data_IF_105970229544
#
_entry.id   IF_105970229544
#
_cell.length_a   1.000
_cell.length_b   1.000
_cell.length_c   1.000
_cell.angle_alpha   90.00
_cell.angle_beta   90.00
_cell.angle_gamma   90.00
#
_symmetry.space_group_name_H-M   'P 1'
#
loop_
_entity.id
_entity.type
_entity.pdbx_description
1 polymer ?
#
# COMPACT_ATOMS: atom_id res chain seq x y z
N UNK A 1 -17.27 16.98 -16.43
CA UNK A 1 -16.55 16.27 -15.80
C UNK A 1 -16.52 16.55 -14.60
N UNK A 2 -16.95 15.68 -13.20
CA UNK A 2 -16.89 15.87 -12.09
C UNK A 2 -15.43 15.38 -11.38
N UNK A 3 -14.87 16.72 -10.71
CA UNK A 3 -13.65 16.54 -10.19
C UNK A 3 -13.83 14.89 -9.11
N UNK A 4 -12.83 13.84 -9.57
CA UNK A 4 -12.12 13.01 -8.47
C UNK A 4 -11.87 13.16 -7.09
N UNK A 5 -11.26 14.30 -6.89
CA UNK A 5 -10.45 14.66 -5.35
C UNK A 5 -10.58 16.17 -4.93
N UNK A 6 -11.49 15.92 -4.04
CA UNK A 6 -12.24 17.32 -4.05
C UNK A 6 -11.15 18.58 -3.42
N UNK A 7 -9.31 18.08 -2.62
CA UNK A 7 -8.75 18.86 -2.35
C UNK A 7 -7.66 18.96 -3.62
N UNK A 8 -8.24 18.96 -4.80
CA UNK A 8 -7.10 19.14 -6.15
C UNK A 8 -7.78 19.73 -7.16
N UNK A 9 -7.62 20.47 -7.17
CA UNK A 9 -7.94 21.92 -8.23
C UNK A 9 -7.97 21.17 -9.43
N UNK A 10 -9.47 21.18 -10.02
CA UNK A 10 -9.72 20.76 -11.52
C UNK A 10 -8.81 20.25 -12.23
N UNK A 11 -7.71 21.75 -12.98
CA UNK A 11 -7.10 21.45 -13.71
C UNK A 11 -5.98 20.68 -13.62
N UNK A 12 -5.57 20.92 -12.32
CA UNK A 12 -4.10 19.85 -11.58
C UNK A 12 -4.59 18.25 -12.03
N UNK A 13 -5.81 18.17 -11.53
CA UNK A 13 -6.34 16.67 -11.94
C UNK A 13 -6.34 16.38 -13.17
N UNK A 14 -6.95 17.03 -14.30
CA UNK A 14 -6.92 16.84 -15.86
C UNK A 14 -5.40 16.94 -16.25
N UNK A 15 -4.43 17.52 -16.12
CA UNK A 15 -2.97 17.38 -16.33
C UNK A 15 -2.42 16.28 -15.49
N UNK A 16 -2.86 15.95 -14.47
CA UNK A 16 -2.23 14.33 -13.50
C UNK A 16 -2.50 13.34 -14.67
N UNK A 17 -3.88 13.37 -14.78
CA UNK A 17 -4.38 11.80 -15.75
C UNK A 17 -3.93 12.52 -17.16
N UNK A 18 -3.48 13.26 -17.60
CA UNK A 18 -3.05 13.37 -19.18
C UNK A 18 -1.37 12.86 -18.69
N UNK A 19 -0.54 13.38 -17.67
CA UNK A 19 0.70 12.94 -17.75
C UNK A 19 0.63 11.46 -17.53
N UNK A 20 -0.11 10.69 -16.50
CA UNK A 20 -0.67 9.40 -16.41
C UNK A 20 -0.46 8.32 -17.49
N UNK A 21 -1.29 9.50 -18.55
CA UNK A 21 -2.20 8.37 -19.48
C UNK A 21 -1.14 7.95 -20.55
N UNK A 22 -0.21 9.48 -20.93
CA UNK A 22 1.31 9.40 -21.83
C UNK A 22 2.26 8.74 -21.08
N UNK A 23 2.37 8.09 -20.06
CA UNK A 23 3.24 7.61 -19.08
C UNK A 23 3.66 5.97 -20.21
N UNK A 24 4.98 5.62 -20.10
CA UNK A 24 5.69 4.18 -20.21
C UNK A 24 4.88 3.22 -19.29
N UNK A 25 4.25 2.05 -19.44
CA UNK A 25 3.79 1.34 -18.90
C UNK A 25 4.68 0.79 -17.96
N UNK A 26 5.64 0.26 -17.92
CA UNK A 26 6.64 0.17 -16.84
C UNK A 26 6.87 1.64 -15.90
N UNK A 27 7.09 2.65 -16.39
CA UNK A 27 6.87 3.55 -15.36
C UNK A 27 6.05 4.01 -14.28
N UNK A 28 4.32 3.57 -14.79
CA UNK A 28 3.72 3.26 -13.94
C UNK A 28 3.46 2.06 -13.22
N UNK A 29 3.73 0.77 -13.40
CA UNK A 29 4.32 -0.05 -12.45
C UNK A 29 5.22 0.22 -11.94
N UNK A 30 6.34 0.73 -11.51
CA UNK A 30 7.65 1.59 -10.72
C UNK A 30 6.75 2.35 -10.10
N UNK A 31 5.78 3.73 -10.72
CA UNK A 31 5.18 4.07 -9.35
C UNK A 31 4.29 3.72 -8.21
N UNK A 32 3.64 2.37 -8.77
CA UNK A 32 2.51 1.67 -8.45
C UNK A 32 3.27 0.81 -7.36
N UNK A 33 4.79 -0.20 -7.90
CA UNK A 33 5.57 -0.42 -6.45
C UNK A 33 5.98 0.61 -5.34
N UNK A 34 6.47 1.37 -5.69
CA UNK A 34 6.92 2.73 -4.93
C UNK A 34 5.46 2.92 -3.82
N UNK A 35 4.06 3.07 -4.35
CA UNK A 35 3.50 3.01 -3.48
C UNK A 35 2.47 2.03 -2.75
N UNK A 36 3.03 0.58 -3.23
CA UNK A 36 2.76 -0.59 -2.31
C UNK A 36 3.89 -0.88 -1.24
N UNK A 37 4.95 -0.54 -1.39
CA UNK A 37 6.37 -0.35 -0.36
C UNK A 37 6.30 0.60 0.75
N UNK A 38 5.17 1.73 0.34
CA UNK A 38 5.44 3.13 1.50
C UNK A 38 4.03 2.59 2.05
N UNK A 39 2.56 2.11 1.64
CA UNK A 39 1.62 1.64 2.02
C UNK A 39 2.03 0.70 3.53
N UNK A 40 2.67 -0.63 2.85
CA UNK A 40 4.04 -1.53 3.44
C UNK A 40 4.40 -1.08 4.95
N UNK A 41 5.13 0.26 4.61
CA UNK A 41 6.17 0.56 5.53
C UNK A 41 4.85 1.79 6.66
N UNK A 42 3.91 2.17 5.85
CA UNK A 42 3.11 3.06 7.25
C UNK A 42 2.28 2.07 8.12
N UNK A 43 2.12 0.46 7.45
CA UNK A 43 1.47 -0.33 8.17
C UNK A 43 2.11 -0.93 9.08
N UNK A 44 3.24 -0.77 8.66
CA UNK A 44 4.16 -1.24 10.22
C UNK A 44 4.66 -0.77 11.15
N UNK A 45 4.76 0.72 10.88
CA UNK A 45 4.54 1.77 11.59
C UNK A 45 3.33 1.68 12.39
N UNK A 46 2.15 1.39 12.31
CA UNK A 46 0.60 1.86 12.89
C UNK A 46 1.10 0.32 13.61
N UNK A 47 1.16 -0.74 13.10
CA UNK A 47 1.48 -1.91 13.83
C UNK A 47 2.40 -1.89 15.41
N UNK A 48 3.71 -1.49 14.78
CA UNK A 48 4.57 -0.88 15.83
C UNK A 48 4.14 -0.14 17.30
N UNK A 49 2.93 1.01 16.69
CA UNK A 49 2.58 1.96 17.75
C UNK A 49 1.30 1.26 18.63
N UNK A 50 0.78 -0.11 17.94
CA UNK A 50 -0.20 -0.70 18.83
C UNK A 50 0.17 -1.93 19.44
N UNK A 51 1.33 -2.57 18.51
CA UNK A 51 1.91 -3.38 19.10
C UNK A 51 3.81 -3.49 19.83
N UNK A 52 3.70 -2.32 20.94
CA UNK A 52 5.16 -1.74 21.22
C UNK A 52 6.60 -3.05 21.51
N UNK A 53 5.96 -4.15 21.86
CA UNK A 53 6.55 -5.71 22.29
C UNK A 53 6.33 -6.66 21.57
N UNK A 54 5.83 -6.32 20.08
CA UNK A 54 5.69 -7.19 19.11
C UNK A 54 7.15 -8.08 18.82
N UNK A 55 7.03 -9.15 18.86
CA UNK A 55 8.63 -9.45 18.27
C UNK A 55 8.08 -9.25 16.45
N UNK A 56 9.68 -9.51 15.76
CA UNK A 56 9.53 -8.89 14.51
C UNK A 56 8.42 -10.41 13.67
N UNK A 57 8.61 -11.35 13.92
CA UNK A 57 7.93 -12.56 13.22
C UNK A 57 5.97 -12.11 13.53
N UNK A 58 5.69 -11.62 14.71
CA UNK A 58 4.31 -11.31 15.20
C UNK A 58 3.70 -9.72 14.15
N UNK A 59 4.61 -8.76 14.02
CA UNK A 59 5.01 -8.18 12.69
C UNK A 59 4.43 -8.26 11.21
N UNK A 60 5.64 -9.01 10.98
CA UNK A 60 5.65 -9.48 9.62
C UNK A 60 3.93 -10.33 9.50
N UNK A 61 3.65 -11.03 10.78
CA UNK A 61 2.19 -11.97 10.71
C UNK A 61 1.36 -11.07 10.61
N UNK A 62 1.07 -10.25 11.42
CA UNK A 62 -0.30 -9.02 11.37
C UNK A 62 -0.09 -8.35 9.85
N UNK A 63 1.20 -7.78 9.62
CA UNK A 63 1.06 -7.06 7.93
C UNK A 63 0.91 -8.16 6.99
N UNK A 64 0.64 -9.19 7.14
CA UNK A 64 0.27 -10.20 6.25
C UNK A 64 -1.29 -10.42 6.00
N UNK A 65 -1.49 -10.62 7.85
CA UNK A 65 -3.41 -10.57 7.87
C UNK A 65 -3.92 -9.15 7.49
N UNK A 66 -3.19 -8.04 7.44
CA UNK A 66 -4.17 -6.67 6.83
C UNK A 66 -3.76 -6.65 5.29
N UNK A 67 -2.78 -7.02 5.07
CA UNK A 67 -2.33 -7.33 3.27
C UNK A 67 -3.52 -8.23 2.50
N UNK A 68 -3.74 -9.15 3.15
CA UNK A 68 -3.72 -10.64 2.40
C UNK A 68 -5.18 -11.30 3.31
N UNK A 69 -5.87 -10.53 4.03
CA UNK A 69 -6.94 -11.28 5.17
C UNK A 69 -6.30 -12.63 5.63
N UNK A 70 -6.94 -13.17 6.26
CA UNK A 70 -6.76 -14.25 7.55
C UNK A 70 -6.56 -15.37 6.98
N UNK A 71 -7.33 -15.77 5.94
CA UNK A 71 -6.94 -16.97 5.27
C UNK A 71 -6.15 -17.44 4.38
N UNK A 72 -5.77 -16.42 3.15
CA UNK A 72 -4.63 -16.23 3.11
C UNK A 72 -3.20 -15.96 3.60
N UNK A 73 -3.09 -14.98 4.53
CA UNK A 73 -1.74 -15.01 5.80
C UNK A 73 -1.68 -16.10 5.87
N UNK A 74 -2.84 -17.40 6.69
CA UNK A 74 -2.73 -18.49 7.48
C UNK A 74 -1.73 -19.19 6.04
N UNK A 75 -2.89 -19.24 5.04
CA UNK A 75 -1.95 -20.52 3.65
C UNK A 75 -0.40 -19.86 3.28
N UNK A 76 -0.26 -18.93 3.49
CA UNK A 76 1.27 -18.42 3.19
C UNK A 76 1.91 -18.36 4.07
N UNK A 77 1.86 -17.73 5.09
CA UNK A 77 2.47 -17.50 6.89
C UNK A 77 2.65 -18.55 8.13
N UNK A 78 1.31 -19.22 7.54
CA UNK A 78 0.92 -20.52 8.58
C UNK A 78 1.76 -21.60 9.18
N UNK A 79 3.01 -21.81 8.21
CA UNK A 79 4.07 -22.89 8.68
C UNK A 79 5.38 -21.75 8.92
N UNK A 80 5.13 -20.74 9.56
CA UNK A 80 6.93 -20.17 10.04
C UNK A 80 6.16 -19.97 11.10
N UNK A 81 6.65 -21.11 11.96
CA UNK A 81 7.19 -21.42 13.43
C UNK A 81 8.27 -20.79 13.99
#
# INVERSE_FOLDING_TARGET
MTALYSDTHPKMEALQIELIRRMPAWKKISIMDGLNETVKTMAISGIKQRHPNAAPAQIQRMLAELMLGAELAQKVYGHAK
#
